data_IF_724422554078
#
_entry.id   IF_724422554078
#
_cell.length_a   1.000
_cell.length_b   1.000
_cell.length_c   1.000
_cell.angle_alpha   90.00
_cell.angle_beta   90.00
_cell.angle_gamma   90.00
#
_symmetry.space_group_name_H-M   'P 1'
#
loop_
_entity.id
_entity.type
_entity.pdbx_description
1 polymer ?
#
# COMPACT_ATOMS: atom_id res chain seq x y z
N UNK A 1 6.74 -69.23 75.83
CA UNK A 1 6.17 -67.93 74.84
C UNK A 1 6.44 -67.10 76.33
N UNK A 2 6.53 -65.55 76.25
CA UNK A 2 6.61 -64.78 76.86
C UNK A 2 6.62 -63.67 75.92
N UNK A 3 4.85 -63.00 76.07
CA UNK A 3 5.16 -62.02 75.33
C UNK A 3 5.35 -60.69 75.55
N UNK A 4 6.30 -60.10 74.87
CA UNK A 4 6.79 -58.70 75.64
C UNK A 4 6.05 -57.43 74.22
N UNK A 5 5.27 -56.58 75.47
CA UNK A 5 4.25 -55.74 74.68
C UNK A 5 5.06 -54.20 73.78
N UNK A 6 4.59 -54.40 73.03
CA UNK A 6 5.14 -53.09 71.90
C UNK A 6 5.04 -52.10 72.77
N UNK A 7 5.58 -51.25 72.74
CA UNK A 7 5.25 -49.95 73.30
C UNK A 7 4.60 -48.88 72.18
N UNK A 8 3.02 -48.64 72.50
CA UNK A 8 2.57 -47.51 71.56
C UNK A 8 2.75 -46.17 71.63
N UNK A 9 3.58 -45.82 70.90
CA UNK A 9 4.12 -44.06 70.81
C UNK A 9 2.75 -43.22 71.21
N UNK A 10 2.86 -42.77 72.15
CA UNK A 10 1.60 -41.59 72.49
C UNK A 10 1.88 -40.25 71.88
N UNK A 11 1.99 -40.54 70.81
CA UNK A 11 2.11 -38.99 70.02
C UNK A 11 1.32 -37.97 70.98
N UNK A 12 2.18 -37.01 71.81
CA UNK A 12 1.22 -35.87 72.53
C UNK A 12 0.99 -34.60 71.27
N UNK A 13 -0.41 -34.47 71.04
CA UNK A 13 -0.74 -34.11 69.98
C UNK A 13 -0.74 -32.53 70.23
N UNK A 14 -0.21 -32.14 71.51
CA UNK A 14 0.02 -30.40 72.24
C UNK A 14 1.15 -30.29 70.96
N UNK A 15 1.78 -31.16 70.50
CA UNK A 15 3.66 -30.98 70.42
C UNK A 15 3.28 -31.25 68.40
N UNK A 16 2.32 -32.67 68.19
CA UNK A 16 1.98 -32.81 66.78
C UNK A 16 1.39 -31.63 66.04
N UNK A 17 0.20 -31.29 66.81
CA UNK A 17 -0.25 -30.26 66.01
C UNK A 17 0.41 -29.02 65.35
N UNK A 18 1.41 -28.64 66.16
CA UNK A 18 1.86 -27.44 66.35
C UNK A 18 3.37 -27.88 64.58
N UNK A 19 3.56 -28.87 64.79
CA UNK A 19 4.61 -29.33 64.08
C UNK A 19 3.74 -29.78 62.70
N UNK A 20 3.10 -30.29 62.41
CA UNK A 20 1.60 -30.63 61.12
C UNK A 20 1.82 -28.85 60.37
N UNK A 21 1.13 -28.30 61.49
CA UNK A 21 1.18 -26.72 60.55
C UNK A 21 2.32 -25.72 59.92
N UNK A 22 3.90 -26.16 60.85
CA UNK A 22 4.76 -25.95 60.72
C UNK A 22 5.02 -26.56 59.33
N UNK A 23 5.11 -27.79 58.85
CA UNK A 23 5.84 -28.00 57.70
C UNK A 23 4.33 -27.71 56.28
N UNK A 24 2.94 -28.15 56.74
CA UNK A 24 2.15 -27.28 56.02
C UNK A 24 2.48 -25.76 55.48
N UNK A 25 2.95 -25.01 56.68
CA UNK A 25 3.77 -23.81 55.97
C UNK A 25 4.71 -23.42 55.07
N UNK A 26 5.75 -24.76 55.45
CA UNK A 26 6.73 -24.65 55.01
C UNK A 26 6.29 -24.89 53.41
N UNK A 27 5.74 -26.14 53.20
CA UNK A 27 5.05 -26.79 52.33
C UNK A 27 4.56 -25.77 50.94
N UNK A 28 3.85 -24.67 51.86
CA UNK A 28 2.65 -23.86 51.54
C UNK A 28 3.93 -22.53 50.82
N UNK A 29 4.82 -22.25 51.27
CA UNK A 29 6.47 -21.44 51.32
C UNK A 29 6.46 -21.65 50.26
N UNK A 30 7.04 -23.08 50.15
CA UNK A 30 8.28 -23.94 48.99
C UNK A 30 7.31 -23.67 47.65
N UNK A 31 5.77 -24.10 47.71
CA UNK A 31 5.15 -24.40 46.41
C UNK A 31 4.84 -22.87 45.94
N UNK A 32 4.67 -21.90 46.84
CA UNK A 32 4.97 -20.35 46.70
C UNK A 32 5.99 -19.80 45.75
N UNK A 33 6.97 -20.11 46.22
CA UNK A 33 8.15 -20.01 45.71
C UNK A 33 8.81 -20.69 44.39
N UNK A 34 8.37 -22.14 44.15
CA UNK A 34 8.51 -22.99 43.02
C UNK A 34 7.62 -22.35 42.26
N UNK A 35 6.12 -22.37 42.48
CA UNK A 35 4.98 -22.01 41.67
C UNK A 35 4.73 -20.67 41.83
N UNK A 36 5.64 -19.35 42.08
CA UNK A 36 5.23 -18.22 41.82
C UNK A 36 5.10 -17.92 39.87
N UNK A 37 3.86 -17.78 39.49
CA UNK A 37 3.89 -17.22 38.14
C UNK A 37 4.98 -16.24 37.85
N UNK A 38 5.82 -16.72 36.93
CA UNK A 38 6.77 -15.95 36.36
C UNK A 38 5.78 -14.87 36.05
N UNK A 39 5.94 -13.35 36.75
CA UNK A 39 5.35 -11.84 37.16
C UNK A 39 6.47 -11.62 35.95
N UNK A 40 7.02 -12.19 35.15
CA UNK A 40 7.96 -11.64 34.30
C UNK A 40 7.28 -10.80 33.50
N UNK A 41 6.98 -9.38 33.76
CA UNK A 41 6.42 -8.21 32.83
C UNK A 41 5.70 -8.44 32.05
N UNK A 42 4.69 -8.20 31.93
CA UNK A 42 3.69 -8.95 30.86
C UNK A 42 2.95 -7.61 30.14
N UNK A 43 4.29 -6.61 29.95
CA UNK A 43 3.93 -5.47 29.02
C UNK A 43 5.53 -5.70 28.25
N UNK A 44 5.80 -6.80 27.63
CA UNK A 44 6.60 -7.03 26.73
C UNK A 44 5.52 -7.48 25.47
N UNK A 45 6.61 -7.34 24.12
CA UNK A 45 5.59 -7.41 23.24
C UNK A 45 5.60 -8.86 22.72
N UNK A 46 4.39 -9.33 22.21
CA UNK A 46 4.33 -10.57 21.72
C UNK A 46 4.21 -10.70 20.47
N UNK A 47 4.20 -11.88 19.64
CA UNK A 47 3.88 -12.09 18.59
C UNK A 47 3.47 -13.55 18.58
N UNK A 48 2.57 -13.75 17.29
CA UNK A 48 1.45 -15.04 17.72
C UNK A 48 0.69 -15.44 18.87
N UNK A 49 0.58 -14.62 19.78
CA UNK A 49 -0.08 -14.73 21.16
C UNK A 49 1.38 -15.73 21.95
N UNK A 50 2.40 -15.84 21.63
CA UNK A 50 3.86 -16.08 22.22
C UNK A 50 3.96 -15.14 23.77
N UNK A 51 4.28 -15.77 24.76
CA UNK A 51 4.46 -15.11 25.60
C UNK A 51 5.63 -14.15 25.27
N UNK A 52 6.38 -12.98 26.20
CA UNK A 52 7.57 -12.19 25.37
C UNK A 52 8.84 -12.86 25.54
N UNK A 53 9.01 -14.05 26.67
CA UNK A 53 9.83 -15.14 26.88
C UNK A 53 10.25 -15.68 25.48
N UNK A 54 8.96 -16.56 24.95
CA UNK A 54 8.94 -17.01 23.68
C UNK A 54 9.28 -16.22 22.93
N UNK A 55 8.61 -15.24 22.70
CA UNK A 55 8.65 -14.03 21.43
C UNK A 55 10.34 -13.66 21.34
N UNK A 56 10.99 -13.24 22.22
CA UNK A 56 12.50 -13.05 22.14
C UNK A 56 13.40 -14.30 21.82
N UNK A 57 13.06 -15.53 22.57
CA UNK A 57 13.72 -16.14 21.70
C UNK A 57 13.50 -16.86 19.87
N UNK A 58 12.52 -16.38 19.50
CA UNK A 58 12.18 -16.83 18.08
C UNK A 58 13.21 -15.28 17.41
N UNK A 59 13.10 -14.12 17.76
CA UNK A 59 13.71 -13.42 17.33
C UNK A 59 15.16 -12.62 17.61
N UNK A 60 15.98 -13.14 18.52
CA UNK A 60 16.56 -13.27 19.33
C UNK A 60 17.94 -13.80 18.98
N UNK A 61 17.86 -13.54 17.60
CA UNK A 61 19.23 -14.88 17.00
C UNK A 61 20.23 -13.64 15.91
N UNK A 62 21.28 -14.42 16.00
CA UNK A 62 22.32 -13.50 15.52
C UNK A 62 22.31 -13.94 14.17
N UNK A 63 22.74 -13.46 13.01
CA UNK A 63 23.06 -13.58 11.63
C UNK A 63 24.42 -13.08 11.04
N UNK A 64 25.06 -14.12 10.56
CA UNK A 64 26.77 -13.83 10.03
C UNK A 64 26.52 -13.12 8.81
N UNK A 65 25.24 -13.41 7.47
CA UNK A 65 25.08 -12.60 6.36
C UNK A 65 24.07 -11.88 6.57
N UNK A 66 24.06 -10.49 6.48
CA UNK A 66 23.00 -9.43 6.34
C UNK A 66 23.30 -8.89 5.45
N UNK A 67 21.81 -7.99 4.97
CA UNK A 67 22.07 -7.09 3.83
C UNK A 67 21.75 -6.06 4.23
N UNK A 68 22.26 -4.47 4.83
CA UNK A 68 21.70 -3.40 4.57
C UNK A 68 20.88 -2.40 3.96
N UNK A 69 19.45 -2.23 4.28
CA UNK A 69 19.01 -0.89 3.16
C UNK A 69 19.04 0.36 4.17
N UNK A 70 18.73 1.54 2.51
CA UNK A 70 18.66 2.61 3.47
C UNK A 70 17.41 2.92 3.38
N UNK A 71 16.64 3.08 2.59
CA UNK A 71 15.54 3.52 2.55
C UNK A 71 14.35 2.83 1.58
N UNK A 72 12.99 3.15 1.89
CA UNK A 72 11.66 2.28 1.27
C UNK A 72 10.90 3.56 0.90
N UNK A 73 9.85 2.83 0.15
CA UNK A 73 8.12 3.86 0.33
C UNK A 73 7.72 2.98 -0.22
N UNK A 74 5.98 3.18 -0.39
CA UNK A 74 5.05 2.20 -0.72
C UNK A 74 4.69 3.41 -2.35
N UNK A 75 4.34 2.01 -3.07
CA UNK A 75 3.70 2.86 -4.36
C UNK A 75 2.47 2.28 -4.43
N UNK A 76 1.27 1.90 -4.35
CA UNK A 76 -0.47 1.90 -4.56
C UNK A 76 0.08 0.83 -2.95
N UNK A 77 0.15 -0.57 -3.70
CA UNK A 77 -0.09 -1.71 -2.59
C UNK A 77 1.43 -2.16 -2.69
N UNK A 78 2.31 -1.58 -3.16
CA UNK A 78 3.70 -2.30 -2.84
C UNK A 78 4.77 -1.47 -2.11
N UNK A 79 5.41 -2.31 -1.82
CA UNK A 79 6.63 -2.07 -1.13
C UNK A 79 7.64 -2.27 -1.38
N UNK A 80 8.61 -1.27 -1.94
CA UNK A 80 9.48 -0.49 -2.21
C UNK A 80 10.86 -1.04 -1.29
N UNK A 81 11.92 -1.62 -1.14
CA UNK A 81 12.95 -1.87 -0.27
C UNK A 81 14.05 -1.20 -1.15
N UNK A 82 14.77 -0.66 -0.96
CA UNK A 82 16.10 0.36 -1.50
C UNK A 82 17.46 0.13 -1.05
N UNK A 83 18.36 -0.26 -1.73
CA UNK A 83 20.01 -0.49 -1.18
C UNK A 83 20.81 1.30 -0.82
N UNK A 84 19.96 2.35 -1.44
CA UNK A 84 20.61 3.43 -1.01
C UNK A 84 19.55 4.41 -1.42
N UNK A 85 19.10 5.84 -0.69
CA UNK A 85 18.20 6.69 -1.06
C UNK A 85 17.58 6.63 -2.49
N UNK A 86 16.45 6.61 -2.60
CA UNK A 86 15.46 6.30 -4.00
C UNK A 86 16.41 7.65 -5.02
N UNK A 87 16.71 6.71 -6.53
CA UNK A 87 16.71 7.80 -6.94
C UNK A 87 15.92 7.12 -8.22
N UNK A 88 15.73 8.32 -9.09
CA UNK A 88 15.16 7.89 -10.55
C UNK A 88 15.65 7.53 -11.54
N UNK A 89 16.79 8.00 -11.93
CA UNK A 89 18.28 7.95 -13.08
C UNK A 89 19.05 6.71 -12.46
N UNK A 90 19.16 6.51 -11.22
CA UNK A 90 20.11 4.98 -10.74
C UNK A 90 19.26 3.95 -10.49
N UNK A 91 19.28 3.19 -11.03
CA UNK A 91 18.54 1.44 -11.01
C UNK A 91 19.69 1.07 -9.25
N UNK A 92 18.14 0.86 -8.56
CA UNK A 92 18.82 0.58 -7.09
C UNK A 92 19.42 -1.14 -7.41
N UNK A 93 20.12 -1.41 -6.17
CA UNK A 93 20.70 -2.72 -6.13
C UNK A 93 19.66 -4.14 -6.30
N UNK A 94 18.70 -3.90 -5.64
CA UNK A 94 17.48 -4.30 -4.95
C UNK A 94 16.84 -5.13 -6.29
N UNK A 95 17.30 -4.39 -7.63
CA UNK A 95 16.40 -4.77 -8.74
C UNK A 95 17.28 -6.11 -9.77
N UNK A 96 16.28 -7.12 -9.54
CA UNK A 96 16.70 -8.21 -10.11
C UNK A 96 16.86 -9.41 -9.36
N UNK A 97 17.02 -8.71 -7.73
CA UNK A 97 17.07 -9.70 -6.78
C UNK A 97 15.62 -10.30 -6.04
N UNK A 98 15.71 -11.41 -5.45
CA UNK A 98 14.35 -11.87 -4.79
C UNK A 98 14.33 -11.77 -3.01
N UNK A 99 13.33 -11.03 -2.95
CA UNK A 99 12.97 -10.92 -1.57
C UNK A 99 12.52 -12.17 -0.72
N UNK A 100 12.78 -12.77 0.41
CA UNK A 100 12.21 -14.22 0.64
C UNK A 100 11.32 -13.17 2.59
N UNK A 101 10.26 -13.22 2.28
CA UNK A 101 8.94 -13.41 3.82
C UNK A 101 9.39 -14.41 4.49
N UNK A 102 9.61 -15.00 5.61
CA UNK A 102 9.50 -16.06 6.45
C UNK A 102 8.50 -15.89 7.76
N UNK A 103 7.37 -16.12 7.60
CA UNK A 103 6.35 -16.10 9.10
C UNK A 103 6.98 -16.61 10.02
N UNK A 104 7.17 -16.09 11.19
CA UNK A 104 7.73 -16.49 12.31
C UNK A 104 6.60 -17.65 12.94
N UNK A 105 5.50 -17.37 12.79
CA UNK A 105 4.42 -17.79 13.54
C UNK A 105 4.29 -19.19 12.71
N UNK A 106 4.50 -19.64 11.28
CA UNK A 106 3.95 -20.41 10.53
C UNK A 106 5.42 -21.17 10.18
N UNK A 107 6.53 -20.69 9.89
CA UNK A 107 7.45 -21.36 9.13
C UNK A 107 7.30 -20.83 7.36
N UNK A 108 6.12 -20.29 7.45
CA UNK A 108 5.43 -20.37 5.73
C UNK A 108 6.81 -19.31 4.82
N UNK A 109 7.16 -19.62 3.93
CA UNK A 109 7.94 -18.72 3.30
C UNK A 109 7.04 -18.40 1.73
N UNK A 110 7.39 -16.93 1.47
CA UNK A 110 6.86 -15.79 0.53
C UNK A 110 8.32 -15.53 -0.39
N UNK A 111 8.17 -15.44 -1.71
CA UNK A 111 9.21 -15.21 -2.47
C UNK A 111 8.92 -14.14 -2.73
N UNK A 112 9.34 -12.92 -3.45
CA UNK A 112 8.99 -11.91 -4.69
C UNK A 112 10.32 -11.77 -5.12
N UNK A 113 10.16 -11.72 -6.47
CA UNK A 113 11.03 -11.12 -7.46
C UNK A 113 11.02 -9.48 -8.07
N UNK A 114 11.85 -8.80 -7.82
CA UNK A 114 12.17 -7.29 -7.53
C UNK A 114 12.54 -6.76 -8.72
N UNK A 115 11.63 -6.56 -9.65
CA UNK A 115 11.48 -5.79 -10.81
C UNK A 115 12.12 -4.52 -10.88
N UNK A 116 12.20 -3.72 -11.66
CA UNK A 116 12.39 -2.00 -11.50
C UNK A 116 11.21 -1.51 -11.76
N UNK A 117 9.93 -1.40 -11.70
CA UNK A 117 8.50 -0.59 -11.54
C UNK A 117 8.45 -0.74 -10.20
N UNK A 118 7.85 0.80 -9.72
CA UNK A 118 7.80 0.66 -8.57
C UNK A 118 6.09 -0.26 -7.79
N UNK A 119 5.75 -0.48 -9.23
CA UNK A 119 4.35 -1.41 -8.35
C UNK A 119 4.64 -2.66 -8.68
N UNK A 120 5.53 -3.19 -9.18
CA UNK A 120 6.50 -4.51 -9.50
C UNK A 120 7.66 -5.06 -8.36
N UNK A 121 7.35 -4.41 -7.02
CA UNK A 121 7.87 -5.11 -6.24
C UNK A 121 7.73 -5.96 -4.93
N UNK A 122 7.57 -6.35 -3.43
CA UNK A 122 6.72 -7.19 -2.90
C UNK A 122 5.22 -6.33 -2.60
N UNK A 123 4.06 -6.92 -3.52
CA UNK A 123 3.07 -6.74 -3.45
C UNK A 123 2.69 -6.89 -2.09
N UNK A 124 2.15 -5.65 -1.14
CA UNK A 124 1.25 -5.96 0.10
C UNK A 124 -0.38 -6.90 0.18
N UNK A 125 -0.87 -6.97 -0.86
CA UNK A 125 -2.04 -7.44 -0.95
C UNK A 125 -1.88 -9.19 -1.10
N UNK A 126 -0.71 -9.65 -1.37
CA UNK A 126 -0.32 -10.88 -1.19
C UNK A 126 0.39 -11.65 0.01
N UNK A 127 0.81 -10.92 0.90
CA UNK A 127 0.95 -11.08 1.94
C UNK A 127 -0.15 -11.35 2.91
N UNK A 128 -0.41 -12.54 3.16
CA UNK A 128 -1.31 -13.08 4.81
C UNK A 128 -1.01 -12.60 5.62
N UNK A 129 -1.92 -12.57 6.47
CA UNK A 129 -1.58 -12.60 8.20
C UNK A 129 -0.50 -12.82 8.87
N UNK A 130 0.39 -12.33 9.52
CA UNK A 130 1.92 -12.80 10.12
C UNK A 130 3.01 -11.95 10.19
N UNK A 131 3.64 -12.54 10.95
CA UNK A 131 4.84 -11.48 11.57
C UNK A 131 6.08 -12.21 11.01
N UNK A 132 6.55 -11.29 9.68
CA UNK A 132 7.80 -11.89 8.52
C UNK A 132 9.12 -11.49 8.79
N UNK A 133 10.01 -12.29 9.04
CA UNK A 133 11.26 -12.22 8.89
C UNK A 133 11.80 -11.94 7.26
N UNK A 134 12.39 -10.39 7.05
CA UNK A 134 12.48 -10.17 5.50
C UNK A 134 14.24 -10.52 5.20
N UNK A 135 14.39 -11.21 3.91
CA UNK A 135 15.30 -11.87 3.94
C UNK A 135 15.82 -11.09 2.47
N UNK A 136 17.23 -11.15 1.92
CA UNK A 136 17.34 -11.18 0.59
C UNK A 136 18.35 -12.03 -0.13
N UNK A 137 17.36 -13.22 -0.63
CA UNK A 137 18.56 -14.21 -1.24
C UNK A 137 19.56 -13.81 -2.05
N UNK A 138 20.46 -13.72 -1.71
CA UNK A 138 21.78 -13.24 -2.47
C UNK A 138 22.84 -14.74 -2.78
N UNK A 139 23.50 -14.77 -3.92
CA UNK A 139 24.24 -15.89 -4.31
C UNK A 139 24.08 -17.52 -3.26
N UNK A 140 22.97 -17.57 -3.48
CA UNK A 140 22.29 -18.82 -3.00
C UNK A 140 22.36 -18.66 -1.52
N UNK A 141 22.53 -17.64 -1.07
CA UNK A 141 22.46 -17.38 1.05
C UNK A 141 21.60 -16.64 0.75
N UNK A 142 20.78 -16.44 1.97
CA UNK A 142 20.04 -15.71 2.81
C UNK A 142 20.20 -14.72 3.64
N UNK A 143 20.20 -13.29 3.35
CA UNK A 143 21.31 -12.14 3.70
C UNK A 143 19.32 -11.47 4.63
N UNK A 144 19.56 -11.58 6.06
CA UNK A 144 18.69 -11.01 6.62
C UNK A 144 19.25 -9.16 6.42
N UNK A 145 17.87 -8.78 6.25
CA UNK A 145 17.75 -7.27 6.13
C UNK A 145 17.74 -6.56 7.02
N UNK A 146 18.87 -5.75 7.41
CA UNK A 146 18.94 -4.49 8.78
C UNK A 146 18.77 -2.96 7.85
N UNK A 147 18.57 -2.19 9.03
CA UNK A 147 18.79 -0.85 8.84
C UNK A 147 19.75 0.09 9.75
N UNK A 148 20.11 0.51 9.11
CA UNK A 148 21.28 1.37 10.26
C UNK A 148 20.30 1.78 11.34
N UNK A 149 19.06 3.19 10.56
CA UNK A 149 18.49 3.79 11.93
C UNK A 149 17.19 2.92 11.99
N UNK A 150 16.32 3.32 13.45
CA UNK A 150 15.40 2.54 13.63
C UNK A 150 14.41 2.79 12.80
N UNK A 151 13.43 2.14 12.21
CA UNK A 151 12.28 2.55 11.23
C UNK A 151 10.83 1.67 12.52
N UNK A 152 10.03 2.54 11.93
CA UNK A 152 8.61 2.13 12.54
C UNK A 152 7.61 3.03 11.15
N UNK A 153 6.97 2.32 10.57
CA UNK A 153 5.81 2.95 9.27
C UNK A 153 4.42 1.94 9.52
N UNK A 154 2.99 2.22 9.08
CA UNK A 154 2.25 1.82 9.22
C UNK A 154 1.51 2.27 7.94
N UNK A 155 1.08 1.23 6.85
CA UNK A 155 0.56 1.37 6.01
C UNK A 155 -0.59 0.31 5.97
N UNK A 156 -2.05 0.55 5.11
CA UNK A 156 -2.88 0.07 4.86
C UNK A 156 -3.52 0.12 3.45
N UNK A 157 -3.91 -1.85 3.79
CA UNK A 157 -3.93 -2.15 1.90
C UNK A 157 -5.39 -1.61 1.72
N UNK A 158 -5.80 -2.05 0.66
CA UNK A 158 -7.12 -1.72 -0.38
C UNK A 158 -7.81 -2.49 0.05
N UNK A 159 -9.03 -2.43 0.47
CA UNK A 159 -10.27 -3.23 1.26
C UNK A 159 -10.20 -4.59 0.31
N UNK A 160 -10.87 -5.65 1.21
CA UNK A 160 -11.41 -6.58 0.23
C UNK A 160 -11.89 -7.64 1.02
N UNK A 161 -13.54 -7.61 1.06
CA UNK A 161 -13.90 -8.69 1.41
C UNK A 161 -14.60 -8.20 3.23
N UNK A 162 -14.87 -6.60 2.66
CA UNK A 162 -15.08 -5.79 4.22
C UNK A 162 -13.77 -6.12 5.23
N UNK A 163 -12.62 -6.15 4.70
CA UNK A 163 -11.46 -5.92 5.47
C UNK A 163 -10.04 -5.49 5.23
N UNK A 164 -9.21 -4.84 5.91
CA UNK A 164 -8.04 -4.22 4.97
C UNK A 164 -7.04 -5.00 5.89
N UNK A 165 -5.55 -4.77 4.89
CA UNK A 165 -4.86 -5.07 6.05
C UNK A 165 -3.95 -3.82 6.39
N UNK A 166 -3.89 -4.05 7.70
CA UNK A 166 -2.67 -3.33 8.59
C UNK A 166 -1.28 -3.47 8.09
N UNK A 167 -0.24 -3.26 7.33
CA UNK A 167 0.82 -3.87 7.34
C UNK A 167 2.01 -2.42 8.02
N UNK A 168 2.59 -3.13 9.24
CA UNK A 168 3.79 -2.25 10.25
C UNK A 168 4.96 -2.98 9.78
N UNK A 169 5.95 -1.69 9.06
CA UNK A 169 7.34 -2.21 8.80
C UNK A 169 7.73 -1.37 9.57
N UNK A 170 9.11 -2.79 10.42
CA UNK A 170 9.96 -2.68 11.18
C UNK A 170 11.11 -2.81 11.63
N UNK A 171 12.08 -2.08 11.46
CA UNK A 171 13.19 -1.97 11.84
C UNK A 171 13.82 -1.62 12.98
N UNK A 172 13.87 -2.27 14.42
CA UNK A 172 14.12 -1.71 15.74
C UNK A 172 14.80 -2.84 16.69
N UNK A 173 15.89 -2.60 17.12
CA UNK A 173 16.56 -3.31 17.78
C UNK A 173 15.87 -3.32 19.34
N UNK A 174 15.52 -2.79 19.46
CA UNK A 174 14.27 -2.47 21.13
C UNK A 174 12.64 -3.09 20.68
N UNK A 175 12.60 -3.75 19.55
CA UNK A 175 11.24 -4.20 19.03
C UNK A 175 10.70 -4.61 20.46
N UNK A 176 11.03 -5.12 21.18
CA UNK A 176 10.26 -6.02 22.46
C UNK A 176 10.48 -4.99 23.75
N UNK A 177 10.30 -4.35 24.30
CA UNK A 177 11.09 -3.14 24.85
C UNK A 177 11.69 -1.90 24.93
N UNK A 178 11.72 -0.80 25.47
CA UNK A 178 12.18 0.20 25.41
C UNK A 178 13.68 0.17 25.77
N UNK A 179 13.31 -0.97 27.48
CA UNK A 179 14.55 -0.50 28.21
C UNK A 179 15.78 -1.58 27.77
N UNK A 180 15.34 -2.51 27.29
CA UNK A 180 16.69 -3.00 26.83
C UNK A 180 16.80 -3.54 25.40
N UNK A 181 17.88 -3.24 24.94
CA UNK A 181 18.64 -3.96 23.42
C UNK A 181 18.61 -5.44 22.96
N UNK A 182 17.28 -5.88 22.42
CA UNK A 182 17.01 -7.43 22.40
C UNK A 182 17.86 -7.81 21.25
N UNK A 183 17.90 -6.88 20.01
CA UNK A 183 18.59 -7.45 18.68
C UNK A 183 20.04 -6.52 18.74
N UNK A 184 20.86 -6.95 18.28
CA UNK A 184 22.34 -7.04 17.69
C UNK A 184 22.48 -5.96 16.87
N UNK A 185 21.10 -5.88 16.37
CA UNK A 185 21.24 -4.83 14.71
C UNK A 185 19.32 -4.42 14.56
N UNK A 186 19.35 -3.63 14.25
CA UNK A 186 17.56 -3.48 13.67
C UNK A 186 17.47 -4.14 12.64
N UNK A 187 16.63 -5.31 12.43
CA UNK A 187 16.47 -6.25 11.85
C UNK A 187 14.95 -6.07 11.44
N UNK A 188 14.79 -5.75 9.60
CA UNK A 188 13.69 -5.97 9.34
C UNK A 188 12.46 -6.90 9.65
N UNK A 189 10.93 -6.48 9.96
CA UNK A 189 10.29 -7.32 9.98
C UNK A 189 9.02 -6.19 9.59
N UNK A 190 8.04 -7.44 9.10
CA UNK A 190 6.96 -7.05 8.62
C UNK A 190 5.48 -7.68 8.94
N UNK A 191 4.61 -6.83 9.99
CA UNK A 191 4.00 -7.38 10.75
C UNK A 191 2.34 -7.10 9.64
N UNK A 192 1.33 -7.99 9.20
CA UNK A 192 0.33 -7.83 8.55
C UNK A 192 -0.67 -8.25 9.40
N UNK A 193 -1.17 -7.58 9.72
CA UNK A 193 -3.05 -7.85 10.57
C UNK A 193 -4.17 -7.63 9.62
N UNK A 194 -5.21 -8.28 9.54
CA UNK A 194 -6.48 -7.87 9.71
C UNK A 194 -6.86 -6.95 10.17
N UNK A 195 -7.11 -5.64 9.22
CA UNK A 195 -7.79 -4.38 10.24
C UNK A 195 -9.40 -4.62 9.79
N UNK A 196 -10.30 -3.58 10.45
CA UNK A 196 -11.47 -2.90 9.83
C UNK A 196 -11.02 -2.57 8.91
N UNK A 197 -12.54 -2.00 8.02
CA UNK A 197 -12.32 -0.91 7.01
C UNK A 197 -12.34 0.57 7.41
N UNK A 198 -11.20 0.88 7.08
CA UNK A 198 -10.85 2.08 7.61
C UNK A 198 -11.51 3.46 6.94
N UNK A 199 -12.32 3.81 7.90
CA UNK A 199 -13.70 4.66 6.97
C UNK A 199 -12.74 6.60 6.75
N UNK A 200 -12.12 6.33 7.36
CA UNK A 200 -11.08 7.85 7.05
C UNK A 200 -10.54 7.89 5.96
N UNK A 201 -10.03 6.69 5.53
CA UNK A 201 -8.83 6.29 4.23
C UNK A 201 -9.74 5.91 2.99
N UNK A 202 -9.15 6.05 1.88
CA UNK A 202 -9.97 5.91 0.83
C UNK A 202 -9.22 4.85 -0.16
N UNK A 203 -9.51 3.94 -0.84
CA UNK A 203 -8.64 2.46 -1.53
C UNK A 203 -8.65 3.22 -2.67
N UNK A 204 -9.58 4.31 -3.72
CA UNK A 204 -9.40 4.83 -4.56
C UNK A 204 -9.78 6.03 -4.71
N UNK A 205 -9.00 7.22 -5.00
CA UNK A 205 -9.74 8.04 -5.58
C UNK A 205 -9.88 8.79 -6.74
N UNK A 206 -11.00 9.19 -7.26
CA UNK A 206 -11.21 9.64 -8.53
C UNK A 206 -11.20 10.51 -8.51
N UNK A 207 -10.97 11.24 -9.66
CA UNK A 207 -10.07 12.75 -10.56
C UNK A 207 -11.02 13.17 -11.77
N UNK A 208 -12.40 13.62 -11.43
CA UNK A 208 -12.98 14.14 -12.82
C UNK A 208 -12.46 15.33 -12.94
N UNK A 209 -12.29 15.53 -15.05
CA UNK A 209 -11.78 16.67 -15.01
C UNK A 209 -12.68 18.10 -15.17
N UNK A 210 -11.91 18.61 -15.64
CA UNK A 210 -13.10 20.35 -15.42
C UNK A 210 -12.78 20.85 -13.96
N UNK A 211 -13.26 22.38 -13.93
CA UNK A 211 -13.90 22.74 -13.16
C UNK A 211 -12.07 23.35 -12.26
N UNK A 212 -11.16 23.62 -12.67
CA UNK A 212 -9.18 24.13 -12.15
C UNK A 212 -8.97 25.31 -12.88
N UNK A 213 -8.10 25.74 -12.07
CA UNK A 213 -7.39 27.07 -12.46
C UNK A 213 -6.00 26.77 -12.65
N UNK A 214 -5.14 25.66 -12.83
CA UNK A 214 -4.17 25.48 -12.21
C UNK A 214 -3.32 26.04 -12.66
N UNK A 215 -3.40 26.86 -14.11
CA UNK A 215 -2.07 27.61 -15.34
C UNK A 215 -2.55 29.35 -14.79
N UNK A 216 -3.68 29.72 -13.92
CA UNK A 216 -3.72 31.45 -13.71
C UNK A 216 -4.50 31.89 -14.94
N UNK A 217 -5.05 30.82 -16.18
CA UNK A 217 -5.52 31.54 -17.33
C UNK A 217 -6.82 31.57 -17.04
N UNK A 218 -7.63 31.07 -15.38
CA UNK A 218 -8.96 31.11 -16.22
C UNK A 218 -9.27 29.62 -15.34
N UNK A 219 -10.58 29.63 -15.31
CA UNK A 219 -10.90 28.42 -15.12
C UNK A 219 -11.34 27.00 -15.97
N UNK A 220 -10.45 26.15 -16.14
CA UNK A 220 -10.85 24.99 -17.43
C UNK A 220 -11.67 24.18 -17.05
N UNK A 221 -12.81 24.52 -17.89
CA UNK A 221 -14.36 23.35 -17.70
C UNK A 221 -14.55 22.09 -18.47
N UNK A 222 -12.67 22.09 -18.77
CA UNK A 222 -13.01 20.88 -20.18
C UNK A 222 -13.64 21.38 -21.39
N UNK A 223 -13.48 20.07 -22.26
CA UNK A 223 -14.01 20.48 -24.12
C UNK A 223 -15.23 20.59 -24.01
N UNK A 224 -15.63 21.04 -24.62
CA UNK A 224 -17.30 20.94 -25.52
C UNK A 224 -17.27 20.38 -26.47
N UNK A 225 -17.76 19.88 -26.91
CA UNK A 225 -17.86 19.34 -28.39
C UNK A 225 -19.60 17.97 -28.29
N UNK A 226 -19.85 17.86 -29.70
CA UNK A 226 -20.84 17.27 -29.78
C UNK A 226 -22.19 17.50 -29.16
N UNK A 227 -22.37 18.28 -28.29
CA UNK A 227 -23.74 18.35 -27.31
C UNK A 227 -23.28 17.73 -25.82
N UNK A 228 -21.26 17.23 -25.42
CA UNK A 228 -20.97 16.79 -24.73
C UNK A 228 -20.21 18.15 -23.59
N UNK A 229 -20.11 18.00 -22.82
CA UNK A 229 -19.24 19.01 -21.60
C UNK A 229 -18.78 17.99 -20.83
N UNK A 230 -16.89 17.94 -20.95
CA UNK A 230 -16.37 16.94 -20.48
C UNK A 230 -16.14 17.19 -19.04
N UNK A 231 -16.17 18.64 -17.97
CA UNK A 231 -16.33 18.57 -16.56
C UNK A 231 -17.85 17.96 -16.38
N UNK A 232 -19.10 17.81 -16.98
CA UNK A 232 -20.23 17.47 -16.68
C UNK A 232 -20.54 15.79 -16.84
N UNK A 233 -19.91 15.20 -17.75
CA UNK A 233 -19.91 13.50 -17.83
C UNK A 233 -18.65 13.12 -17.48
N UNK A 234 -17.64 13.65 -17.04
CA UNK A 234 -16.56 13.14 -16.13
C UNK A 234 -17.13 13.00 -14.39
N UNK A 235 -17.77 14.36 -14.14
CA UNK A 235 -18.37 14.25 -13.07
C UNK A 235 -19.68 13.30 -12.33
N UNK A 236 -20.41 13.04 -13.73
CA UNK A 236 -21.01 12.27 -13.92
C UNK A 236 -20.52 10.74 -13.70
N UNK A 237 -19.75 10.53 -14.67
CA UNK A 237 -18.90 9.06 -14.44
C UNK A 237 -17.98 8.76 -13.17
N UNK A 238 -17.55 9.71 -12.62
CA UNK A 238 -16.99 9.46 -11.45
C UNK A 238 -17.70 9.04 -10.06
N UNK A 239 -19.54 9.80 -10.10
CA UNK A 239 -20.66 9.49 -8.94
C UNK A 239 -20.84 7.98 -10.07
N UNK A 240 -21.09 7.70 -10.76
CA UNK A 240 -21.44 6.63 -11.61
C UNK A 240 -20.75 5.36 -10.88
N UNK A 241 -18.99 5.68 -11.27
CA UNK A 241 -17.61 4.75 -10.75
C UNK A 241 -17.98 4.33 -9.58
N UNK A 242 -17.88 5.28 -9.04
CA UNK A 242 -17.86 5.48 -7.33
C UNK A 242 -19.10 4.53 -6.62
N UNK A 243 -20.64 4.46 -7.21
CA UNK A 243 -21.14 3.29 -7.15
C UNK A 243 -21.03 1.63 -6.98
N UNK A 244 -20.62 1.96 -8.81
CA UNK A 244 -20.11 0.14 -9.05
C UNK A 244 -18.91 -0.05 -8.29
N UNK A 245 -17.74 0.67 -7.80
CA UNK A 245 -16.40 0.15 -6.86
C UNK A 245 -16.77 0.23 -5.47
N UNK A 246 -18.16 1.21 -5.00
CA UNK A 246 -18.44 0.57 -3.90
C UNK A 246 -19.17 -0.59 -3.57
N UNK A 247 -19.74 -0.91 -4.96
CA UNK A 247 -20.29 -2.55 -4.91
C UNK A 247 -19.48 -3.66 -4.95
N UNK A 248 -18.68 -3.36 -5.23
CA UNK A 248 -16.95 -4.29 -4.79
C UNK A 248 -16.73 -4.35 -3.41
N UNK A 249 -16.88 -3.53 -2.06
CA UNK A 249 -16.39 -3.65 -0.75
C UNK A 249 -15.48 -2.14 -1.04
N UNK A 250 -15.17 -1.69 -1.76
CA UNK A 250 -13.96 -0.49 -1.87
C UNK A 250 -14.37 0.58 -0.87
N UNK A 251 -13.33 1.46 -0.63
CA UNK A 251 -13.60 2.63 0.37
C UNK A 251 -13.52 3.85 -0.71
N UNK A 252 -13.84 4.50 -1.52
CA UNK A 252 -14.02 5.21 -3.04
C UNK A 252 -14.30 7.04 -2.47
N UNK A 253 -12.89 7.87 -2.78
CA UNK A 253 -13.51 9.10 -2.59
C UNK A 253 -13.49 10.01 -3.77
N UNK A 254 -13.82 10.97 -4.14
CA UNK A 254 -13.85 11.91 -5.25
C UNK A 254 -13.16 13.11 -5.11
N UNK A 255 -12.79 13.57 -5.85
CA UNK A 255 -11.69 15.34 -5.66
C UNK A 255 -13.00 16.00 -5.24
N UNK A 256 -13.74 16.19 -6.33
CA UNK A 256 -14.78 17.61 -6.39
C UNK A 256 -16.05 16.81 -4.93
N UNK A 257 -16.57 18.09 -4.76
CA UNK A 257 -17.90 17.99 -3.86
C UNK A 257 -18.83 17.98 -4.58
N UNK A 258 -18.94 19.17 -5.68
CA UNK A 258 -19.70 19.05 -6.72
C UNK A 258 -19.19 19.53 -8.51
N UNK A 259 -20.20 19.76 -9.66
CA UNK A 259 -19.68 19.48 -10.51
C UNK A 259 -19.18 21.18 -11.17
N UNK A 260 -19.93 22.58 -9.88
CA UNK A 260 -19.48 23.82 -10.06
C UNK A 260 -18.68 24.07 -9.07
N UNK A 261 -17.74 23.41 -8.61
CA UNK A 261 -16.57 23.54 -7.89
C UNK A 261 -15.70 23.62 -8.54
N UNK A 262 -14.99 24.58 -8.28
CA UNK A 262 -14.14 25.49 -8.38
C UNK A 262 -12.84 25.06 -8.01
N UNK A 263 -11.74 23.87 -8.08
CA UNK A 263 -10.79 23.38 -6.97
C UNK A 263 -9.33 23.13 -8.17
N UNK A 264 -8.28 23.45 -7.37
CA UNK A 264 -6.97 23.24 -8.37
C UNK A 264 -6.42 22.21 -8.38
N UNK A 265 -5.34 21.59 -8.68
CA UNK A 265 -4.83 20.05 -8.54
C UNK A 265 -3.80 20.49 -7.83
N UNK A 266 -3.07 21.22 -7.37
CA UNK A 266 -1.95 22.00 -6.64
C UNK A 266 -2.77 22.77 -5.69
N UNK A 267 -2.06 22.48 -4.18
CA UNK A 267 -2.54 23.55 -2.97
C UNK A 267 -2.99 22.31 -2.08
N UNK A 268 -2.59 23.16 -1.04
CA UNK A 268 -3.63 22.89 0.41
C UNK A 268 -4.90 23.13 -0.11
N UNK A 269 -5.76 21.89 0.70
CA UNK A 269 -7.16 21.95 0.23
C UNK A 269 -7.31 21.27 -1.90
N UNK A 270 -6.29 21.67 -2.43
CA UNK A 270 -6.42 20.86 -3.67
C UNK A 270 -6.80 19.03 -4.06
N UNK A 271 -7.11 19.06 -5.30
CA UNK A 271 -7.15 17.74 -5.43
C UNK A 271 -6.45 16.50 -4.86
N UNK A 272 -5.43 17.09 -5.10
CA UNK A 272 -4.15 16.07 -4.85
C UNK A 272 -3.97 16.18 -3.38
N UNK A 273 -3.75 17.34 -2.51
CA UNK A 273 -3.81 17.26 -1.33
C UNK A 273 -4.69 16.21 -0.90
N UNK A 274 -6.51 16.50 -1.29
CA UNK A 274 -7.42 15.73 -0.82
C UNK A 274 -7.32 14.10 -0.62
N UNK A 275 -6.61 13.82 -1.76
CA UNK A 275 -6.26 12.34 -1.85
C UNK A 275 -4.96 11.79 -0.73
N UNK A 276 -4.01 12.55 -0.66
CA UNK A 276 -3.04 12.34 0.11
C UNK A 276 -3.58 12.48 1.79
N UNK A 277 -4.62 13.52 2.01
CA UNK A 277 -5.01 13.55 3.19
C UNK A 277 -5.59 11.87 3.67
N UNK A 278 -6.81 11.49 2.55
CA UNK A 278 -7.23 10.17 2.57
C UNK A 278 -6.20 8.94 2.88
N UNK A 279 -5.13 9.28 2.61
CA UNK A 279 -3.95 7.92 2.38
C UNK A 279 -4.69 7.58 1.38
N UNK A 280 -4.99 7.59 -0.15
CA UNK A 280 -5.57 7.05 -1.19
C UNK A 280 -4.37 5.78 -1.52
N UNK A 281 -4.67 4.76 -2.50
CA UNK A 281 -3.82 4.07 -2.42
C UNK A 281 -3.74 4.33 -4.02
N UNK A 282 -5.00 4.26 -4.85
CA UNK A 282 -5.19 4.29 -6.26
C UNK A 282 -5.86 6.22 -6.22
N UNK A 283 -5.05 6.58 -7.10
CA UNK A 283 -5.29 7.52 -7.95
C UNK A 283 -5.86 8.19 -9.49
N UNK A 284 -7.14 7.75 -9.91
CA UNK A 284 -7.87 7.63 -10.67
C UNK A 284 -8.16 8.79 -11.81
N UNK A 285 -7.53 9.67 -12.71
CA UNK A 285 -7.93 10.97 -13.06
C UNK A 285 -9.20 10.21 -14.42
N UNK A 286 -10.00 10.93 -14.90
CA UNK A 286 -11.01 10.32 -15.61
C UNK A 286 -11.21 11.91 -16.27
N UNK A 287 -11.10 11.67 -18.15
CA UNK A 287 -11.16 12.79 -19.00
C UNK A 287 -12.02 12.04 -20.21
N UNK A 288 -12.21 13.16 -21.01
CA UNK A 288 -12.06 12.65 -22.52
C UNK A 288 -10.72 13.38 -23.32
N UNK A 289 -10.71 12.64 -24.60
CA UNK A 289 -9.44 13.16 -25.62
C UNK A 289 -10.25 14.44 -26.07
N UNK A 290 -9.59 15.01 -27.02
CA UNK A 290 -10.10 16.15 -28.20
C UNK A 290 -8.79 16.13 -28.87
N UNK A 291 -9.21 16.31 -29.94
CA UNK A 291 -8.22 16.95 -31.13
C UNK A 291 -9.92 17.92 -32.16
N UNK A 292 -8.21 18.40 -33.20
CA UNK A 292 -9.02 19.10 -34.21
C UNK A 292 -8.85 17.92 -35.19
N UNK A 293 -8.56 16.99 -35.20
CA UNK A 293 -8.74 15.87 -36.35
C UNK A 293 -9.92 15.45 -35.82
N UNK A 294 -11.09 15.27 -36.66
CA UNK A 294 -12.39 14.22 -36.23
C UNK A 294 -12.22 13.33 -36.76
N UNK A 295 -11.41 12.66 -37.34
CA UNK A 295 -11.25 11.38 -37.73
C UNK A 295 -10.16 10.34 -36.43
N UNK A 296 -9.84 11.10 -35.21
CA UNK A 296 -9.23 10.58 -34.54
C UNK A 296 -10.21 9.98 -33.20
N UNK A 297 -10.47 8.78 -33.01
CA UNK A 297 -11.30 8.04 -32.31
C UNK A 297 -10.61 7.38 -31.48
N UNK A 298 -10.71 6.38 -29.96
CA UNK A 298 -10.62 5.12 -29.47
C UNK A 298 -9.78 5.88 -27.79
N UNK A 299 -10.04 4.84 -26.98
CA UNK A 299 -9.37 4.79 -25.74
C UNK A 299 -8.04 5.26 -25.65
N UNK A 300 -7.79 6.35 -24.64
CA UNK A 300 -6.20 6.10 -23.88
C UNK A 300 -6.35 6.27 -22.40
N UNK A 301 -5.54 5.18 -22.23
CA UNK A 301 -4.81 5.10 -20.57
C UNK A 301 -3.33 5.87 -20.42
N UNK A 302 -2.81 6.38 -19.92
CA UNK A 302 -1.61 7.27 -19.29
C UNK A 302 -0.99 6.47 -17.70
N UNK A 303 -0.61 6.43 -18.13
CA UNK A 303 0.30 5.61 -16.51
C UNK A 303 1.86 5.95 -16.08
N UNK A 304 2.03 5.75 -15.12
CA UNK A 304 3.46 6.50 -14.96
C UNK A 304 5.04 5.53 -15.71
N UNK A 305 5.99 6.70 -16.51
CA UNK A 305 7.49 6.56 -16.49
C UNK A 305 7.84 5.07 -15.51
N UNK A 306 7.48 5.09 -14.31
CA UNK A 306 8.09 4.57 -13.02
C UNK A 306 6.82 3.67 -12.39
N UNK A 307 5.96 3.15 -13.02
CA UNK A 307 5.20 2.57 -12.87
C UNK A 307 5.44 1.30 -14.30
N UNK A 308 4.71 0.05 -14.05
CA UNK A 308 4.39 -1.18 -15.19
C UNK A 308 3.02 0.00 -15.91
N UNK A 309 2.77 -1.09 -17.02
CA UNK A 309 1.53 -0.52 -17.60
C UNK A 309 0.62 -1.39 -17.82
N UNK A 310 0.71 -2.60 -16.16
CA UNK A 310 0.20 -3.60 -16.13
C UNK A 310 -1.77 -2.84 -16.07
N UNK A 311 -2.14 -2.59 -14.81
CA UNK A 311 -3.40 -1.73 -14.98
C UNK A 311 -3.85 -0.99 -16.48
N UNK A 312 -3.31 -0.29 -16.87
CA UNK A 312 -3.55 0.59 -17.98
C UNK A 312 -3.63 -0.56 -19.05
N UNK A 313 -3.44 -1.32 -19.31
CA UNK A 313 -3.18 -2.74 -20.13
C UNK A 313 -4.52 -3.46 -19.77
N UNK A 314 -4.98 -3.46 -18.82
CA UNK A 314 -6.01 -4.06 -17.76
C UNK A 314 -7.25 -3.72 -18.14
N UNK A 315 -7.12 -2.42 -18.31
CA UNK A 315 -8.51 -1.25 -18.35
C UNK A 315 -8.93 -1.64 -19.55
N UNK A 316 -7.42 -1.52 -20.85
CA UNK A 316 -8.30 -1.08 -22.23
C UNK A 316 -8.41 -2.72 -23.02
N UNK A 317 -7.92 -3.93 -22.53
CA UNK A 317 -8.41 -5.11 -23.21
C UNK A 317 -9.12 -5.42 -22.68
N UNK A 318 -9.60 -4.98 -21.28
CA UNK A 318 -11.61 -5.46 -21.03
C UNK A 318 -12.37 -4.62 -21.75
N UNK A 319 -12.24 -3.30 -21.87
CA UNK A 319 -12.94 -2.58 -22.83
C UNK A 319 -13.06 -2.62 -24.57
N UNK A 320 -11.92 -3.24 -24.63
CA UNK A 320 -12.32 -3.89 -26.37
C UNK A 320 -12.71 -5.01 -25.92
N UNK A 321 -12.42 -6.37 -25.42
CA UNK A 321 -12.96 -7.16 -25.32
C UNK A 321 -14.55 -7.57 -25.21
N UNK A 322 -14.89 -6.58 -24.16
CA UNK A 322 -16.15 -6.91 -23.25
C UNK A 322 -17.57 -5.81 -24.00
N UNK A 323 -16.75 -4.79 -24.41
CA UNK A 323 -17.89 -3.61 -25.08
C UNK A 323 -17.32 -2.91 -26.07
N UNK A 324 -16.26 -3.32 -26.92
CA UNK A 324 -16.09 -3.32 -28.18
C UNK A 324 -15.56 -1.82 -28.04
N UNK A 325 -14.80 -1.26 -27.70
CA UNK A 325 -14.15 0.15 -27.50
C UNK A 325 -12.99 -0.02 -27.61
N UNK A 326 -12.32 0.79 -28.80
CA UNK A 326 -10.84 0.32 -29.20
C UNK A 326 -9.85 1.10 -28.64
N UNK A 327 -8.78 0.68 -28.81
CA UNK A 327 -7.77 1.93 -28.42
C UNK A 327 -7.61 3.10 -29.11
N UNK A 328 -6.74 4.21 -28.85
CA UNK A 328 -6.85 5.24 -29.62
C UNK A 328 -6.00 4.94 -30.90
N UNK A 329 -6.08 5.35 -31.71
CA UNK A 329 -5.83 5.50 -33.43
C UNK A 329 -4.91 6.31 -33.77
N UNK A 330 -4.69 7.30 -33.12
CA UNK A 330 -3.33 8.10 -32.07
C UNK A 330 -2.28 7.59 -32.52
N UNK A 331 -2.29 6.38 -31.87
CA UNK A 331 -1.05 5.39 -30.67
C UNK A 331 -0.85 4.05 -30.86
N UNK A 332 -1.22 3.99 -31.96
CA UNK A 332 -1.26 2.80 -32.67
C UNK A 332 0.00 1.35 -33.23
N UNK A 333 1.40 2.30 -31.93
CA UNK A 333 2.58 2.01 -32.26
C UNK A 333 3.54 2.35 -31.29
N UNK A 334 3.55 1.24 -30.14
CA UNK A 334 4.86 2.03 -29.01
C UNK A 334 4.84 0.48 -28.04
N UNK A 335 3.78 0.37 -27.60
CA UNK A 335 3.28 -0.50 -26.86
C UNK A 335 2.15 -1.98 -27.17
N UNK A 336 2.10 -3.16 -26.39
CA UNK A 336 1.68 -4.61 -26.64
C UNK A 336 0.13 -3.86 -27.20
N UNK A 337 -0.44 -2.56 -26.85
CA UNK A 337 -1.89 -2.77 -26.75
C UNK A 337 -1.93 -0.93 -27.07
N UNK A 338 -2.71 -0.59 -27.88
CA UNK A 338 -2.74 0.57 -28.94
C UNK A 338 -3.88 1.35 -27.33
N UNK A 339 -3.10 3.04 -27.60
CA UNK A 339 -3.67 3.41 -26.66
C UNK A 339 -3.33 3.82 -25.41
N UNK A 340 -2.09 3.16 -24.70
CA UNK A 340 -2.09 2.47 -23.69
C UNK A 340 -0.31 3.05 -23.70
N UNK A 341 -0.30 4.03 -23.38
CA UNK A 341 1.41 5.34 -23.37
C UNK A 341 1.24 5.82 -22.21
N UNK A 342 2.91 6.13 -21.68
CA UNK A 342 3.60 6.56 -20.52
C UNK A 342 3.75 7.71 -21.05
N UNK A 343 3.24 8.79 -20.43
CA UNK A 343 3.72 9.99 -20.46
C UNK A 343 4.67 10.56 -21.36
N UNK A 344 4.87 11.93 -21.83
CA UNK A 344 6.68 11.97 -22.44
C UNK A 344 7.02 12.63 -20.80
N UNK A 345 8.17 12.07 -20.90
CA UNK A 345 9.23 13.18 -19.71
C UNK A 345 9.84 14.52 -19.97
N UNK A 346 9.07 15.55 -19.01
CA UNK A 346 9.80 17.01 -18.95
C UNK A 346 10.77 17.19 -17.97
N UNK A 347 11.45 18.69 -18.58
CA UNK A 347 12.48 18.65 -17.54
C UNK A 347 12.22 19.37 -16.50
N UNK A 348 12.78 19.75 -15.38
CA UNK A 348 12.02 20.61 -14.02
C UNK A 348 12.80 21.63 -14.03
N UNK A 349 13.12 22.78 -13.22
CA UNK A 349 13.85 23.86 -12.80
C UNK A 349 15.11 23.08 -12.26
N UNK A 350 15.26 22.08 -12.00
CA UNK A 350 16.49 21.49 -11.66
C UNK A 350 17.39 20.81 -12.70
N UNK A 351 16.54 20.75 -14.08
CA UNK A 351 17.52 20.45 -14.90
C UNK A 351 17.58 18.77 -15.49
N UNK A 352 16.29 18.24 -14.82
CA UNK A 352 16.52 16.50 -15.11
C UNK A 352 14.97 16.14 -15.61
N UNK A 353 15.53 15.79 -16.75
CA UNK A 353 14.37 15.04 -17.49
C UNK A 353 13.84 13.85 -17.49
N UNK A 354 13.13 14.03 -16.12
CA UNK A 354 12.73 12.91 -15.38
C UNK A 354 11.05 13.05 -14.76
N UNK A 355 10.28 14.09 -15.09
CA UNK A 355 8.96 14.31 -14.53
C UNK A 355 8.01 13.88 -15.62
N UNK A 356 7.36 12.76 -15.28
CA UNK A 356 5.94 12.83 -16.04
C UNK A 356 5.41 13.68 -16.31
N UNK A 357 4.89 14.23 -17.56
CA UNK A 357 4.37 15.56 -18.15
C UNK A 357 3.22 15.56 -17.85
N UNK A 358 2.28 14.73 -17.48
CA UNK A 358 0.63 14.45 -16.99
C UNK A 358 1.23 15.06 -15.71
N UNK A 359 0.48 16.01 -14.77
CA UNK A 359 0.74 16.58 -14.06
C UNK A 359 0.01 15.27 -12.44
N UNK A 360 -1.49 15.37 -13.31
CA UNK A 360 -1.76 14.05 -11.98
C UNK A 360 -1.21 12.89 -11.90
N UNK A 361 -0.32 12.04 -12.62
CA UNK A 361 0.70 10.79 -12.39
C UNK A 361 1.75 11.46 -11.68
N UNK A 362 2.29 12.64 -12.08
CA UNK A 362 3.72 12.67 -11.29
C UNK A 362 3.71 13.19 -9.77
N UNK A 363 2.20 13.36 -9.50
CA UNK A 363 2.44 14.37 -8.58
C UNK A 363 1.63 13.44 -7.01
N UNK A 364 0.85 12.43 -7.87
CA UNK A 364 0.56 11.87 -7.15
C UNK A 364 1.05 10.49 -6.40
N UNK A 365 2.42 9.89 -7.33
CA UNK A 365 2.87 9.14 -6.73
C UNK A 365 4.01 9.18 -5.55
N UNK A 366 4.41 10.34 -4.70
CA UNK A 366 5.26 11.28 -3.46
C UNK A 366 6.33 10.20 -4.47
N UNK A 367 7.47 9.84 -3.74
CA UNK A 367 8.87 9.54 -3.91
C UNK A 367 9.07 8.63 -5.30
N UNK A 368 8.25 7.93 -5.74
CA UNK A 368 8.23 6.93 -6.79
C UNK A 368 8.49 8.02 -7.87
N UNK A 369 7.68 9.30 -8.10
CA UNK A 369 7.28 9.53 -9.35
C UNK A 369 7.82 11.52 -9.23
N UNK A 370 8.95 11.41 -8.23
CA UNK A 370 9.46 12.83 -8.01
C UNK A 370 8.45 13.86 -7.79
N UNK A 371 7.11 13.37 -6.76
CA UNK A 371 6.17 14.62 -6.59
C UNK A 371 6.58 15.31 -6.22
N UNK A 372 5.99 16.68 -6.31
CA UNK A 372 6.48 18.40 -5.54
C UNK A 372 7.52 18.53 -5.92
N UNK A 373 8.64 17.79 -7.18
CA UNK A 373 9.84 18.30 -7.11
C UNK A 373 9.97 19.08 -9.50
N UNK A 374 9.33 18.84 -9.85
CA UNK A 374 9.10 19.38 -10.83
C UNK A 374 9.61 20.97 -11.28
N UNK A 375 9.19 21.84 -10.05
CA UNK A 375 9.27 23.32 -10.53
C UNK A 375 9.18 24.05 -9.09
N UNK A 376 9.53 25.09 -8.57
CA UNK A 376 9.61 26.10 -7.32
C UNK A 376 8.29 26.30 -7.22
N UNK A 377 7.37 26.39 -7.91
CA UNK A 377 5.38 26.00 -7.85
C UNK A 377 5.31 24.79 -6.84
N UNK A 378 5.94 23.43 -7.97
CA UNK A 378 5.49 22.55 -7.20
C UNK A 378 5.71 22.17 -5.99
N UNK A 379 7.23 22.52 -5.45
CA UNK A 379 7.60 22.26 -4.14
C UNK A 379 7.16 23.07 -3.17
N UNK A 380 6.55 24.61 -3.27
CA UNK A 380 5.86 25.00 -2.31
C UNK A 380 4.47 24.44 -2.28
N UNK A 381 3.54 24.46 -3.14
CA UNK A 381 2.21 24.45 -3.32
C UNK A 381 2.17 22.69 -3.01
N UNK A 382 2.86 22.17 -3.01
CA UNK A 382 2.12 20.53 -3.19
C UNK A 382 3.62 19.66 -2.35
N UNK A 383 4.42 20.79 -1.23
CA UNK A 383 5.57 19.82 -0.59
C UNK A 383 4.44 19.00 0.44
N UNK A 384 3.11 18.53 0.34
CA UNK A 384 2.44 17.17 0.97
C UNK A 384 3.36 16.09 -0.02
N UNK A 385 3.39 16.14 -0.84
CA UNK A 385 3.81 15.06 -1.56
C UNK A 385 5.59 14.83 -1.84
N UNK A 386 6.23 16.13 -1.93
CA UNK A 386 7.64 16.00 -1.65
C UNK A 386 8.46 15.03 -0.58
N UNK A 387 8.88 14.28 -1.02
CA UNK A 387 9.44 12.76 -0.43
C UNK A 387 8.57 12.48 0.33
N UNK A 388 7.07 12.08 0.07
CA UNK A 388 6.10 11.28 0.86
C UNK A 388 5.87 10.26 0.39
N UNK A 389 6.33 9.26 1.04
CA UNK A 389 7.33 7.52 1.56
C UNK A 389 5.46 7.08 1.04
N UNK A 390 4.20 7.50 0.83
CA UNK A 390 3.13 6.74 0.80
C UNK A 390 2.31 7.12 -0.77
N UNK A 391 3.22 6.32 -1.47
CA UNK A 391 2.61 7.29 -3.59
C UNK A 391 0.97 6.80 -3.55
N UNK A 392 0.60 7.28 -4.26
CA UNK A 392 -0.53 6.70 -4.81
C UNK A 392 -0.24 5.95 -6.40
N UNK A 393 -0.52 5.14 -7.05
CA UNK A 393 -0.93 4.32 -7.96
C UNK A 393 -1.54 5.16 -8.80
N UNK A 394 -1.25 5.85 -9.74
CA UNK A 394 -1.80 6.26 -10.37
C UNK A 394 -1.79 6.77 -12.43
N UNK A 395 -3.47 6.60 -12.54
CA UNK A 395 -3.67 6.54 -13.63
C UNK A 395 -4.74 7.73 -14.76
N UNK A 396 -4.39 7.87 -15.74
CA UNK A 396 -5.56 8.99 -16.26
C UNK A 396 -6.37 8.36 -17.50
N UNK A 397 -7.40 8.06 -17.14
CA UNK A 397 -7.93 7.34 -18.18
C UNK A 397 -9.08 8.48 -19.24
N UNK A 398 -8.54 8.55 -20.57
CA UNK A 398 -9.10 9.23 -21.37
C UNK A 398 -9.90 8.46 -22.45
N UNK A 399 -11.28 9.09 -21.96
CA UNK A 399 -12.53 7.15 -22.47
C UNK A 399 -12.32 7.33 -23.83
N UNK A 400 -12.58 8.63 -24.47
CA UNK A 400 -12.61 8.47 -26.42
C UNK A 400 -12.34 9.98 -26.32
N UNK A 401 -12.39 10.62 -27.93
CA UNK A 401 -12.30 11.55 -28.25
C UNK A 401 -13.47 12.08 -28.65
N UNK A 402 -13.92 13.45 -27.57
CA UNK A 402 -15.22 13.88 -27.33
C UNK A 402 -15.48 14.62 -29.06
N UNK A 403 -14.41 15.28 -29.53
CA UNK A 403 -14.38 15.94 -31.02
C UNK A 403 -14.65 14.96 -31.96
N UNK A 404 -14.68 13.37 -31.74
CA UNK A 404 -15.12 12.58 -32.99
C UNK A 404 -16.99 12.32 -32.31
N UNK A 405 -18.02 12.30 -33.64
CA UNK A 405 -19.20 12.11 -33.69
C UNK A 405 -19.35 10.67 -33.18
N UNK A 406 -18.49 9.82 -33.48
CA UNK A 406 -18.96 8.06 -33.40
C UNK A 406 -18.63 8.00 -32.05
N UNK A 407 -17.29 8.37 -31.67
CA UNK A 407 -17.15 8.58 -30.07
C UNK A 407 -18.04 8.88 -29.27
N UNK A 408 -18.41 10.18 -29.53
CA UNK A 408 -19.57 11.54 -28.52
C UNK A 408 -20.81 10.45 -28.35
N UNK A 409 -21.01 9.54 -29.58
CA UNK A 409 -22.51 8.73 -29.85
C UNK A 409 -22.65 7.72 -29.18
N UNK A 410 -21.46 7.21 -29.56
CA UNK A 410 -21.12 5.12 -28.59
C UNK A 410 -21.19 6.20 -26.62
N UNK A 411 -20.50 6.88 -26.85
CA UNK A 411 -20.39 7.00 -25.27
C UNK A 411 -21.81 7.83 -24.43
N UNK A 412 -22.98 8.12 -25.23
CA UNK A 412 -24.33 8.50 -24.75
C UNK A 412 -24.96 7.20 -24.82
N UNK A 413 -24.84 6.65 -25.46
CA UNK A 413 -25.31 4.75 -25.62
C UNK A 413 -24.78 4.15 -25.12
N UNK A 414 -23.55 3.92 -24.40
CA UNK A 414 -22.70 2.95 -23.67
C UNK A 414 -22.12 3.53 -22.25
N UNK A 415 -22.80 4.43 -21.80
CA UNK A 415 -22.29 5.38 -20.69
C UNK A 415 -21.95 4.40 -19.78
N UNK A 416 -23.38 3.94 -19.27
CA UNK A 416 -23.35 2.64 -18.38
C UNK A 416 -22.87 0.74 -18.34
N UNK A 417 -22.48 0.88 -19.28
CA UNK A 417 -21.56 -0.47 -19.76
C UNK A 417 -20.02 -0.07 -19.78
N UNK A 418 -19.50 1.41 -20.10
CA UNK A 418 -18.29 2.19 -19.85
C UNK A 418 -18.04 2.01 -18.65
N UNK A 419 -19.14 2.54 -17.94
CA UNK A 419 -18.64 2.60 -16.54
C UNK A 419 -18.45 1.45 -15.97
N UNK A 420 -19.58 0.67 -15.74
CA UNK A 420 -19.22 -0.68 -15.32
C UNK A 420 -17.82 -1.57 -15.61
N UNK A 421 -17.43 -1.20 -16.78
CA UNK A 421 -16.47 -1.83 -17.70
C UNK A 421 -15.12 -1.69 -16.54
N UNK A 422 -14.98 -0.29 -16.86
CA UNK A 422 -13.76 0.47 -15.81
C UNK A 422 -14.12 -0.47 -14.08
N UNK A 423 -15.22 -0.19 -13.92
CA UNK A 423 -15.22 -0.51 -12.13
C UNK A 423 -14.90 -2.35 -12.70
N UNK A 424 -15.23 -3.23 -13.25
CA UNK A 424 -14.73 -4.55 -13.05
C UNK A 424 -13.63 -4.35 -13.82
N UNK A 425 -12.82 -3.87 -14.30
CA UNK A 425 -11.59 -3.98 -14.98
C UNK A 425 -10.70 -3.65 -13.52
N UNK A 426 -11.05 -2.58 -13.16
CA UNK A 426 -9.94 -1.79 -11.92
C UNK A 426 -10.35 -3.27 -10.49
N UNK A 427 -11.05 -3.76 -10.63
CA UNK A 427 -11.58 -5.01 -9.65
C UNK A 427 -10.78 -6.15 -9.75
N UNK A 428 -10.78 -6.60 -11.00
CA UNK A 428 -10.50 -7.69 -11.65
C UNK A 428 -8.58 -7.19 -11.30
N UNK A 429 -7.66 -6.11 -11.64
CA UNK A 429 -6.71 -6.22 -11.25
C UNK A 429 -6.34 -6.23 -10.23
N UNK A 430 -7.30 -5.53 -9.07
CA UNK A 430 -7.12 -5.37 -7.71
C UNK A 430 -7.12 -6.90 -6.84
N UNK A 431 -7.65 -7.89 -7.78
CA UNK A 431 -8.10 -9.09 -7.45
C UNK A 431 -9.39 -9.39 -6.18
N UNK A 432 -10.66 -8.70 -6.75
CA UNK A 432 -11.32 -8.13 -5.82
C UNK A 432 -12.85 -8.60 -6.62
N UNK A 433 -13.82 -9.72 -6.27
CA UNK A 433 -14.86 -10.23 -6.45
C UNK A 433 -16.16 -9.64 -6.23
N UNK A 434 -17.39 -9.35 -6.85
CA UNK A 434 -18.25 -9.11 -6.15
C UNK A 434 -18.81 -9.97 -5.21
N UNK A 435 -19.65 -9.76 -4.00
CA UNK A 435 -20.43 -10.70 -3.25
C UNK A 435 -21.99 -10.95 -3.53
#
# INVERSE_FOLDING_TARGET
MSYVPKKKLKVKWKVAVPFFTLIILVVYLVFNLLISPDKGNDNGYTICGFTPSKTASFINKTFENQYEISDYFYYGETLNLLKQPYDVLTADEMVGKTLKLVDICTGKELMFSLENKADHQLNLAEVENGFYEVYLVYNLSDQRIVMKEPLKDVFHTVTRNNASKKVELIADKGILNDEETLLDQNYMFINVTSDTVQHDSVDIMLDPAGGNDDYGMGVDWGYDANGLNENDEMYAAALALKEKLEGYGFTVGITKDSIKQEINTYGLNGRLYKAYEKNAKYYINLQFNSSSYNYLNGMEVYYSNYASSTLANQLLFDMKKNIDLDGSSLYTSGTSVDGVVPPVLAEGDDGRAVYDSILQIREAGGVATQAGMISERSRTENSFATANKHGMQAVVIKYLYISNDEDAEFWKTNFDKIISETANSIASYLKVTKE
#
